data_IF_006717671282
#
_entry.id   IF_006717671282
#
_cell.length_a   1.000
_cell.length_b   1.000
_cell.length_c   1.000
_cell.angle_alpha   90.00
_cell.angle_beta   90.00
_cell.angle_gamma   90.00
#
_symmetry.space_group_name_H-M   'P 1'
#
loop_
_entity.id
_entity.type
_entity.pdbx_description
1 polymer ?
#
# COMPACT_ATOMS: atom_id res chain seq x y z
N UNK A 1 -19.71 -30.18 25.01
CA UNK A 1 -18.90 -28.93 24.88
C UNK A 1 -17.82 -29.35 24.00
N UNK A 2 -17.43 -30.35 23.08
CA UNK A 2 -16.31 -30.69 22.31
C UNK A 2 -17.67 -29.99 21.03
N UNK A 3 -18.73 -29.86 20.42
CA UNK A 3 -19.28 -30.04 19.32
C UNK A 3 -19.03 -28.41 19.40
N UNK A 4 -18.90 -27.11 20.32
CA UNK A 4 -19.13 -25.82 20.22
C UNK A 4 -17.29 -25.17 19.77
N UNK A 5 -16.32 -26.29 20.30
CA UNK A 5 -15.17 -25.79 19.78
C UNK A 5 -14.88 -25.78 18.33
N UNK A 6 -15.57 -27.06 17.73
CA UNK A 6 -15.26 -27.54 16.22
C UNK A 6 -15.78 -26.41 15.80
N UNK A 7 -17.13 -25.61 15.91
CA UNK A 7 -17.52 -24.64 14.91
C UNK A 7 -16.99 -23.65 14.94
N UNK A 8 -16.38 -23.50 16.19
CA UNK A 8 -15.40 -21.77 16.17
C UNK A 8 -14.07 -22.19 15.80
N UNK A 9 -13.81 -23.41 15.47
CA UNK A 9 -12.34 -23.71 14.45
C UNK A 9 -12.67 -22.52 12.84
N UNK A 10 -13.91 -23.85 12.68
CA UNK A 10 -14.53 -23.72 11.42
C UNK A 10 -14.67 -22.31 10.93
N UNK A 11 -15.40 -21.71 11.45
CA UNK A 11 -15.33 -20.47 11.54
C UNK A 11 -14.55 -19.22 11.29
N UNK A 12 -13.39 -19.62 12.14
CA UNK A 12 -12.06 -19.08 12.37
C UNK A 12 -11.18 -19.33 10.86
N UNK A 13 -11.37 -20.53 10.32
CA UNK A 13 -11.14 -20.90 8.88
C UNK A 13 -11.67 -20.01 7.76
N UNK A 14 -12.77 -20.03 7.76
CA UNK A 14 -13.48 -19.26 7.02
C UNK A 14 -13.25 -17.92 7.14
N UNK A 15 -13.00 -17.21 7.70
CA UNK A 15 -12.71 -15.99 7.80
C UNK A 15 -11.45 -15.39 7.50
N UNK A 16 -10.44 -16.24 7.21
CA UNK A 16 -8.69 -16.39 7.18
C UNK A 16 -8.78 -16.52 5.24
N UNK A 17 -9.17 -16.70 4.58
CA UNK A 17 -9.76 -17.62 3.20
C UNK A 17 -10.13 -16.33 2.22
N UNK A 18 -10.65 -15.46 2.60
CA UNK A 18 -11.42 -14.11 1.98
C UNK A 18 -11.81 -13.01 1.66
N UNK A 19 -10.02 -12.55 2.41
CA UNK A 19 -9.85 -11.19 2.33
C UNK A 19 -8.27 -11.29 1.34
N UNK A 20 -8.93 -11.45 -0.13
CA UNK A 20 -7.76 -11.24 -1.33
C UNK A 20 -7.78 -9.69 -1.34
N UNK A 21 -6.69 -8.41 -0.97
CA UNK A 21 -7.08 -7.55 -1.84
C UNK A 21 -7.84 -7.23 -2.53
N UNK A 22 -8.87 -6.05 -2.52
CA UNK A 22 -10.03 -6.09 -3.71
C UNK A 22 -8.99 -5.39 -4.92
N UNK A 23 -9.11 -6.15 -6.17
CA UNK A 23 -8.33 -6.34 -7.33
C UNK A 23 -8.24 -4.36 -7.48
N UNK A 24 -7.42 -4.08 -8.48
CA UNK A 24 -7.13 -2.80 -8.54
C UNK A 24 -8.15 -2.62 -9.92
N UNK A 25 -9.04 -1.67 -9.60
CA UNK A 25 -10.13 -1.53 -9.74
C UNK A 25 -10.28 -0.26 -11.40
N UNK A 26 -8.99 0.00 -11.77
CA UNK A 26 -8.61 0.69 -13.22
C UNK A 26 -7.15 1.13 -12.67
N UNK A 27 -6.21 0.72 -13.03
CA UNK A 27 -4.88 1.35 -13.92
C UNK A 27 -4.74 1.59 -15.11
N UNK A 28 -4.37 2.53 -15.74
CA UNK A 28 -4.35 2.84 -17.54
C UNK A 28 -2.80 2.20 -17.50
N UNK A 29 -2.36 1.14 -17.89
CA UNK A 29 -1.23 0.71 -18.38
C UNK A 29 -0.82 1.45 -19.92
N UNK A 30 -1.31 2.19 -20.33
CA UNK A 30 -1.21 2.52 -21.67
C UNK A 30 -1.23 4.04 -21.43
N UNK A 31 -1.02 4.55 -20.33
CA UNK A 31 -0.56 6.02 -20.09
C UNK A 31 1.04 6.25 -20.36
N UNK A 32 1.47 7.23 -21.16
CA UNK A 32 2.82 7.79 -21.54
C UNK A 32 3.58 8.11 -20.21
N UNK A 33 2.77 8.68 -19.28
CA UNK A 33 3.65 9.50 -18.64
C UNK A 33 4.49 8.45 -17.87
N UNK A 34 5.89 8.50 -16.70
CA UNK A 34 6.76 8.24 -15.79
C UNK A 34 6.25 8.39 -14.60
N UNK A 35 5.60 7.20 -13.72
CA UNK A 35 5.41 7.71 -12.12
C UNK A 35 5.02 6.94 -11.38
N UNK A 36 4.21 6.84 -10.46
CA UNK A 36 3.81 5.88 -9.16
C UNK A 36 1.73 5.93 -9.28
N UNK A 37 1.60 4.76 -8.83
CA UNK A 37 0.31 4.24 -8.70
C UNK A 37 0.41 3.89 -7.22
N UNK A 38 -0.87 4.95 -6.36
CA UNK A 38 -0.43 4.35 -4.73
C UNK A 38 -1.95 4.12 -4.57
N UNK A 39 -2.34 3.22 -4.00
CA UNK A 39 -3.50 2.35 -3.22
C UNK A 39 -2.86 1.85 -1.68
N UNK A 40 -4.00 1.85 -0.89
CA UNK A 40 -3.79 1.58 0.44
C UNK A 40 -4.90 0.15 0.28
N UNK A 41 -4.08 -0.71 0.84
CA UNK A 41 -4.62 -1.85 0.71
C UNK A 41 -4.73 -2.73 1.73
N UNK A 42 -5.77 -2.89 2.60
CA UNK A 42 -5.79 -3.97 3.81
C UNK A 42 -7.23 -4.49 4.16
N UNK A 43 -6.91 -5.71 5.03
CA UNK A 43 -7.77 -7.19 5.12
C UNK A 43 -9.15 -6.38 5.98
N UNK A 44 -10.19 -6.62 5.51
CA UNK A 44 -11.39 -6.54 5.91
C UNK A 44 -11.49 -6.30 7.49
N UNK A 45 -11.18 -6.90 8.19
CA UNK A 45 -10.52 -7.04 9.97
C UNK A 45 -9.89 -6.01 10.51
N UNK A 46 -9.32 -5.30 9.40
CA UNK A 46 -8.18 -4.11 9.48
C UNK A 46 -9.33 -2.42 9.49
N UNK A 47 -10.69 -2.82 8.84
CA UNK A 47 -11.56 -1.36 8.80
C UNK A 47 -11.53 -1.12 9.52
N UNK A 48 -12.07 -1.62 11.51
CA UNK A 48 -12.09 -0.96 12.54
C UNK A 48 -11.22 0.18 13.01
N UNK A 49 -9.95 -0.29 12.23
CA UNK A 49 -9.08 0.82 12.43
C UNK A 49 -8.73 2.18 12.41
N UNK A 50 -10.20 2.78 11.47
CA UNK A 50 -10.31 4.14 11.47
C UNK A 50 -9.00 4.46 10.40
N UNK A 51 -9.04 4.01 9.66
CA UNK A 51 -7.55 4.40 8.72
C UNK A 51 -8.33 5.79 7.93
N UNK A 52 -7.80 7.04 7.98
CA UNK A 52 -7.89 7.88 7.38
C UNK A 52 -7.32 8.39 5.89
N UNK A 53 -5.99 7.70 6.20
CA UNK A 53 -5.52 7.80 4.44
C UNK A 53 -3.57 7.40 4.56
N UNK A 54 -2.90 7.89 3.66
CA UNK A 54 -1.56 8.04 3.74
C UNK A 54 -1.15 9.30 3.14
N UNK A 55 0.69 9.03 3.43
CA UNK A 55 1.36 10.81 3.13
C UNK A 55 2.35 10.17 2.43
N UNK A 56 2.74 10.42 1.20
CA UNK A 56 3.91 10.35 0.85
C UNK A 56 4.47 11.50 0.67
N UNK A 57 5.93 11.19 0.91
CA UNK A 57 6.59 12.30 0.27
C UNK A 57 7.66 11.69 -0.32
N UNK A 58 8.56 12.28 -1.31
CA UNK A 58 9.25 11.81 -2.90
C UNK A 58 10.18 12.67 -2.49
N UNK A 59 11.95 12.83 -2.04
CA UNK A 59 12.39 13.11 -2.06
C UNK A 59 12.64 14.82 -1.35
N UNK A 60 12.55 16.10 -1.94
CA UNK A 60 12.50 17.23 -1.29
C UNK A 60 11.39 17.75 -1.56
N UNK A 61 10.22 16.88 -2.65
CA UNK A 61 8.59 17.70 -2.91
C UNK A 61 7.84 17.46 -1.63
N UNK A 62 6.76 18.63 -1.67
CA UNK A 62 5.55 18.46 -0.58
C UNK A 62 5.32 17.29 -0.94
N UNK A 63 4.58 16.92 0.51
CA UNK A 63 3.79 15.72 1.04
C UNK A 63 2.81 15.62 0.13
N UNK A 64 2.21 14.26 -0.13
CA UNK A 64 1.39 13.97 -0.99
C UNK A 64 0.42 13.51 0.07
N UNK A 65 -1.18 13.95 0.28
CA UNK A 65 -2.23 12.85 0.95
C UNK A 65 -2.86 11.75 -0.08
N UNK A 66 -3.04 10.70 0.29
CA UNK A 66 -3.47 10.16 -0.20
C UNK A 66 -4.73 9.48 0.15
N UNK A 67 -5.72 9.57 -0.13
CA UNK A 67 -7.43 9.64 0.45
C UNK A 67 -7.59 8.09 0.52
N UNK A 68 -7.88 7.42 1.78
CA UNK A 68 -8.27 5.64 1.44
C UNK A 68 -8.92 5.69 0.98
N UNK A 69 -8.96 4.35 -0.10
CA UNK A 69 -9.86 3.66 -1.35
C UNK A 69 -9.92 4.47 -2.22
N UNK A 70 -9.09 5.43 -2.63
CA UNK A 70 -8.81 6.01 -4.10
C UNK A 70 -7.15 5.53 -4.48
N UNK A 71 -7.37 5.25 -5.68
CA UNK A 71 -6.49 4.98 -5.92
C UNK A 71 -6.18 6.19 -7.53
N UNK A 72 -4.60 7.06 -7.10
CA UNK A 72 -4.28 8.25 -7.47
C UNK A 72 -2.69 7.97 -8.24
N UNK A 73 -2.64 8.63 -9.25
CA UNK A 73 -1.70 8.45 -10.44
C UNK A 73 -0.43 9.59 -9.95
N UNK A 74 0.61 9.70 -9.57
CA UNK A 74 1.72 10.30 -9.17
C UNK A 74 2.93 10.46 -10.43
N UNK A 75 2.26 11.20 -11.47
CA UNK A 75 4.01 11.33 -12.21
C UNK A 75 5.08 11.93 -12.08
N UNK A 76 6.01 11.57 -11.71
CA UNK A 76 7.46 11.66 -11.30
C UNK A 76 8.34 11.18 -12.88
N UNK A 77 9.59 12.17 -12.73
CA UNK A 77 10.30 12.47 -13.64
C UNK A 77 11.62 10.77 -13.35
N UNK A 78 12.01 10.03 -15.08
CA UNK A 78 12.63 8.99 -14.41
C UNK A 78 14.08 9.30 -13.85
N UNK A 79 14.30 9.09 -12.98
CA UNK A 79 15.52 8.22 -12.21
C UNK A 79 15.57 8.02 -10.53
N UNK A 80 16.34 8.04 -9.87
CA UNK A 80 16.11 7.40 -8.49
C UNK A 80 15.35 8.63 -7.41
N UNK A 81 14.15 8.58 -6.79
CA UNK A 81 13.12 8.33 -5.74
C UNK A 81 13.69 8.28 -4.69
N UNK A 82 13.96 9.17 -3.82
CA UNK A 82 13.61 8.57 -2.06
C UNK A 82 12.56 8.57 -1.57
N UNK A 83 11.86 7.99 -0.86
CA UNK A 83 10.22 7.95 -0.26
C UNK A 83 10.24 7.77 0.88
N UNK A 84 9.36 8.64 2.10
CA UNK A 84 8.64 8.63 3.27
C UNK A 84 7.06 8.25 3.41
N UNK A 85 6.56 6.85 3.23
CA UNK A 85 5.55 6.39 3.45
C UNK A 85 4.49 6.57 4.86
N UNK A 86 4.01 7.27 4.99
CA UNK A 86 3.22 7.19 6.67
C UNK A 86 2.26 7.16 6.76
N UNK A 87 1.02 5.97 7.08
CA UNK A 87 -0.28 6.38 7.48
C UNK A 87 -0.71 6.95 8.56
N UNK A 88 -1.80 7.45 8.57
CA UNK A 88 -2.84 7.94 9.07
C UNK A 88 -3.58 7.38 9.83
N UNK A 89 -3.86 7.31 10.84
CA UNK A 89 -5.01 6.61 11.91
C UNK A 89 -6.01 7.17 12.85
N UNK A 90 -7.04 7.67 12.28
CA UNK A 90 -8.11 9.00 13.06
C UNK A 90 -7.28 10.18 13.08
N UNK A 91 -7.26 10.53 14.41
CA UNK A 91 -6.34 12.02 14.89
C UNK A 91 -4.78 11.69 15.03
N UNK A 92 -4.35 10.20 15.22
CA UNK A 92 -2.81 10.07 15.55
C UNK A 92 -2.08 10.03 14.00
N UNK A 93 -1.50 10.68 13.86
CA UNK A 93 -0.54 10.75 12.63
C UNK A 93 0.81 9.99 12.71
N UNK A 94 1.60 9.65 12.32
CA UNK A 94 2.81 8.58 12.15
C UNK A 94 3.04 7.08 12.63
N UNK A 95 1.94 6.88 12.21
CA UNK A 95 2.30 5.40 12.32
C UNK A 95 2.29 3.77 10.98
N UNK A 96 2.98 3.55 11.38
CA UNK A 96 3.69 2.17 9.90
C UNK A 96 4.01 3.43 9.09
N UNK A 97 5.24 3.55 9.39
CA UNK A 97 6.33 4.58 8.32
C UNK A 97 6.92 3.24 7.63
N UNK A 98 7.28 3.58 6.25
CA UNK A 98 7.76 2.90 5.40
C UNK A 98 8.99 4.14 4.47
N UNK A 99 10.51 4.05 4.56
CA UNK A 99 11.28 4.62 4.18
C UNK A 99 11.95 3.98 3.08
N UNK A 100 12.46 4.61 1.88
CA UNK A 100 12.79 3.93 0.64
C UNK A 100 13.35 4.63 -0.18
N UNK A 101 14.09 3.97 -1.27
CA UNK A 101 14.71 3.82 -2.57
C UNK A 101 14.06 3.90 -3.53
N UNK A 102 13.37 4.17 -4.61
CA UNK A 102 13.05 3.11 -6.14
C UNK A 102 13.64 4.04 -7.07
N UNK A 103 14.08 3.47 -8.12
CA UNK A 103 14.14 3.70 -9.41
C UNK A 103 13.00 3.85 -11.08
N UNK A 104 12.81 5.06 -11.15
CA UNK A 104 12.17 5.02 -12.46
C UNK A 104 12.93 4.81 -14.05
N UNK A 105 12.75 3.91 -14.57
CA UNK A 105 12.88 4.10 -16.01
C UNK A 105 12.19 5.06 -16.85
N UNK A 106 12.39 5.53 -18.07
CA UNK A 106 11.09 6.26 -18.71
C UNK A 106 9.90 5.60 -19.61
N UNK A 107 8.58 6.48 -19.51
CA UNK A 107 7.50 5.68 -19.19
C UNK A 107 6.96 4.28 -18.30
N UNK A 108 7.82 4.11 -17.42
CA UNK A 108 7.81 3.27 -16.14
C UNK A 108 6.28 3.72 -15.33
N UNK A 109 6.02 2.71 -14.88
CA UNK A 109 4.82 3.13 -14.30
C UNK A 109 4.67 1.80 -12.70
N UNK A 110 4.77 1.88 -11.59
CA UNK A 110 5.46 1.09 -10.72
C UNK A 110 3.58 0.99 -9.95
N UNK A 111 3.36 0.44 -9.31
CA UNK A 111 2.40 0.17 -7.68
C UNK A 111 2.38 -0.05 -6.68
N UNK A 112 2.33 0.98 -6.19
CA UNK A 112 2.59 0.68 -4.77
C UNK A 112 1.34 0.15 -3.52
N UNK A 113 1.46 -1.13 -3.18
CA UNK A 113 0.77 -1.46 -2.54
C UNK A 113 1.07 -1.82 -1.32
N UNK A 114 0.49 -0.97 -0.52
CA UNK A 114 0.85 -0.67 0.97
C UNK A 114 -0.11 -1.30 2.29
N UNK A 115 -0.13 -2.91 2.56
CA UNK A 115 -0.44 -3.11 3.94
C UNK A 115 -0.32 -2.73 5.25
N UNK A 116 -1.25 -1.96 5.52
CA UNK A 116 -1.21 -1.92 6.96
C UNK A 116 -0.68 -2.68 7.94
N UNK A 117 -0.12 -2.00 8.88
CA UNK A 117 0.08 -3.03 10.06
C UNK A 117 -0.86 -3.07 10.76
N UNK A 118 -1.44 -4.53 11.31
CA UNK A 118 -2.53 -4.78 12.63
C UNK A 118 -2.02 -4.22 13.60
N UNK A 119 -1.14 -3.60 14.12
CA UNK A 119 -0.78 -2.75 15.35
C UNK A 119 -0.49 -1.19 14.76
N UNK A 120 -1.02 -0.40 15.11
CA UNK A 120 -0.59 0.84 14.82
C UNK A 120 1.14 1.10 15.20
N UNK A 121 1.93 0.46 16.53
CA UNK A 121 3.21 0.72 16.69
C UNK A 121 4.21 0.00 15.42
N UNK A 122 3.57 -0.63 14.74
CA UNK A 122 4.55 -1.68 13.97
C UNK A 122 4.98 -1.24 12.13
N UNK A 123 5.40 -1.58 11.35
CA UNK A 123 6.07 -1.17 10.43
C UNK A 123 4.88 -1.70 9.61
N UNK A 124 4.54 -0.83 8.39
CA UNK A 124 3.48 -1.38 7.68
C UNK A 124 4.12 -2.15 6.57
N UNK A 125 2.97 -2.82 5.85
CA UNK A 125 4.08 -3.79 4.44
C UNK A 125 3.96 -3.14 3.14
N UNK A 126 5.13 -3.02 2.43
CA UNK A 126 5.00 -2.33 0.90
C UNK A 126 5.62 -3.31 0.34
N UNK A 127 4.79 -3.51 -0.79
CA UNK A 127 5.13 -4.05 -1.91
C UNK A 127 5.01 -3.10 -3.05
N UNK A 128 6.34 -3.31 -3.86
CA UNK A 128 6.45 -2.52 -4.97
C UNK A 128 6.36 -2.99 -6.43
N UNK A 129 4.90 -2.71 -7.43
CA UNK A 129 5.31 -3.85 -8.88
C UNK A 129 5.46 -2.93 -9.91
N UNK A 130 6.27 -3.26 -10.80
CA UNK A 130 5.92 -2.55 -12.16
C UNK A 130 4.98 -3.11 -12.58
N UNK A 131 4.11 -2.06 -13.30
CA UNK A 131 2.97 -2.52 -13.79
C UNK A 131 2.89 -3.18 -14.98
N UNK A 132 4.28 -3.34 -16.25
CA UNK A 132 4.01 -4.14 -17.33
C UNK A 132 4.80 -5.21 -16.86
N UNK A 133 5.80 -5.13 -15.88
CA UNK A 133 6.41 -6.82 -16.49
C UNK A 133 5.79 -7.32 -15.11
N UNK A 134 5.21 -7.12 -14.45
CA UNK A 134 4.58 -7.67 -12.87
C UNK A 134 5.58 -7.83 -12.01
N UNK A 135 6.84 -7.88 -12.21
CA UNK A 135 8.17 -7.89 -11.30
C UNK A 135 7.93 -6.84 -9.78
N UNK A 136 8.50 -7.65 -9.04
CA UNK A 136 8.34 -7.33 -7.69
C UNK A 136 10.25 -6.40 -7.93
N UNK A 137 9.52 -4.60 -7.51
CA UNK A 137 10.34 -4.16 -7.46
C UNK A 137 11.46 -3.77 -5.78
N UNK A 138 12.26 -4.05 -6.13
CA UNK A 138 12.92 -3.81 -4.28
C UNK A 138 13.38 -2.41 -3.91
N UNK A 139 13.39 -1.99 -3.12
CA UNK A 139 13.13 -0.35 -2.45
C UNK A 139 14.10 0.12 -1.78
N UNK A 140 15.30 -0.59 -1.75
CA UNK A 140 16.22 -0.22 -0.53
C UNK A 140 17.09 0.95 -0.97
N UNK A 141 17.46 1.39 0.13
CA UNK A 141 18.51 2.43 -0.68
C UNK A 141 20.26 2.08 -0.18
N UNK A 142 20.53 2.59 -1.13
CA UNK A 142 22.55 1.58 -0.84
C UNK A 142 22.95 2.57 0.62
#
# INVERSE_FOLDING_TARGET
MKRILLIQIILIFLFSCTARPREIQSFNPDRPETGIYLKAIYHTSQMALQFSGMEMRIGKNPVKEFRYGNLEFLELKPGKHEFNLRMNYGTASGSGIVTGCFELKPGQQLFFKYAPPFMTTSEGQLEIEDLKTREIVAYRCP
#
